data_IF_902068491376
#
_entry.id   IF_902068491376
#
_cell.length_a   1.000
_cell.length_b   1.000
_cell.length_c   1.000
_cell.angle_alpha   90.00
_cell.angle_beta   90.00
_cell.angle_gamma   90.00
#
_symmetry.space_group_name_H-M   'P 1'
#
loop_
_entity.id
_entity.type
_entity.pdbx_description
1 polymer ?
#
# COMPACT_ATOMS: atom_id res chain seq x y z
N UNK A 1 -78.02 -5.01 -43.89
CA UNK A 1 -76.89 -4.48 -45.27
C UNK A 1 -75.75 -4.27 -44.25
N UNK A 2 -74.64 -4.67 -44.99
CA UNK A 2 -73.32 -5.04 -44.56
C UNK A 2 -72.60 -3.66 -43.87
N UNK A 3 -72.14 -3.69 -42.77
CA UNK A 3 -71.34 -2.30 -42.51
C UNK A 3 -69.73 -3.27 -42.53
N UNK A 4 -68.72 -2.79 -43.24
CA UNK A 4 -67.23 -3.48 -42.57
C UNK A 4 -67.11 -2.46 -41.69
N UNK A 5 -66.25 -3.36 -40.43
CA UNK A 5 -65.51 -2.61 -39.99
C UNK A 5 -63.79 -2.79 -40.08
N UNK A 6 -63.35 -1.73 -40.21
CA UNK A 6 -61.99 -1.19 -40.48
C UNK A 6 -61.53 -1.57 -39.04
N UNK A 7 -60.10 -2.30 -38.99
CA UNK A 7 -59.45 -2.76 -38.03
C UNK A 7 -58.30 -1.88 -38.19
N UNK A 8 -57.98 -0.73 -37.23
CA UNK A 8 -56.23 0.19 -37.30
C UNK A 8 -55.87 -1.06 -36.40
N UNK A 9 -54.34 -1.58 -37.43
CA UNK A 9 -53.35 -2.50 -36.24
C UNK A 9 -52.53 -0.95 -36.12
N UNK A 10 -52.10 -0.76 -34.99
CA UNK A 10 -50.94 -0.48 -34.31
C UNK A 10 -49.89 -0.78 -34.24
N UNK A 11 -48.90 -0.41 -34.91
CA UNK A 11 -47.51 -1.20 -34.93
C UNK A 11 -46.63 -0.57 -33.75
N UNK A 12 -46.71 -1.42 -32.96
CA UNK A 12 -45.53 -0.81 -31.52
C UNK A 12 -44.44 -0.84 -32.06
N UNK A 13 -43.77 0.05 -32.79
CA UNK A 13 -42.22 0.39 -32.72
C UNK A 13 -41.21 -0.01 -31.11
N UNK A 14 -40.88 -1.22 -30.99
CA UNK A 14 -39.81 -1.27 -29.83
C UNK A 14 -38.68 -0.83 -30.31
N UNK A 15 -37.94 0.27 -29.88
CA UNK A 15 -36.62 0.63 -29.93
C UNK A 15 -36.02 0.26 -29.19
N UNK A 16 -35.50 -1.40 -29.36
CA UNK A 16 -34.35 -1.72 -28.88
C UNK A 16 -33.07 -1.04 -28.58
N UNK A 17 -32.74 0.00 -27.98
CA UNK A 17 -31.82 0.56 -27.51
C UNK A 17 -30.66 -0.61 -26.89
N UNK A 18 -29.87 -1.14 -27.79
CA UNK A 18 -28.46 -1.47 -27.46
C UNK A 18 -28.03 -0.68 -27.17
N UNK A 19 -27.48 -0.55 -25.92
CA UNK A 19 -26.46 -0.71 -24.68
C UNK A 19 -24.94 -1.17 -25.29
N UNK A 20 -24.31 -0.34 -26.09
CA UNK A 20 -23.28 -0.93 -26.70
C UNK A 20 -22.50 -1.35 -25.16
N UNK A 21 -22.29 -2.47 -24.59
CA UNK A 21 -20.77 -2.37 -23.94
C UNK A 21 -19.50 -2.38 -24.85
N UNK A 22 -19.03 -1.47 -24.41
CA UNK A 22 -18.23 -1.35 -24.64
C UNK A 22 -17.22 -1.88 -23.89
N UNK A 23 -16.47 -3.05 -25.47
CA UNK A 23 -15.52 -3.92 -24.79
C UNK A 23 -14.31 -2.77 -24.64
N UNK A 24 -14.34 -3.06 -23.54
CA UNK A 24 -12.90 -2.64 -22.92
C UNK A 24 -12.02 -3.00 -23.38
N UNK A 25 -11.18 -2.73 -24.86
CA UNK A 25 -10.14 -3.35 -25.42
C UNK A 25 -9.09 -3.46 -24.43
N UNK A 26 -8.96 -5.06 -24.36
CA UNK A 26 -7.69 -5.56 -22.97
C UNK A 26 -6.05 -4.32 -24.00
N UNK A 27 -6.37 -3.57 -23.01
CA UNK A 27 -5.14 -2.53 -22.70
C UNK A 27 -4.14 -3.38 -22.47
N UNK A 28 -2.72 -3.32 -23.74
CA UNK A 28 -1.66 -4.20 -23.93
C UNK A 28 -0.85 -3.94 -22.28
N UNK A 29 -0.66 -5.20 -21.78
CA UNK A 29 0.13 -5.07 -20.23
C UNK A 29 1.24 -4.45 -20.83
N UNK A 30 2.13 -3.56 -19.71
CA UNK A 30 3.46 -3.44 -20.00
C UNK A 30 4.72 -4.33 -19.88
N UNK A 31 5.17 -4.62 -20.76
CA UNK A 31 5.93 -5.78 -20.63
C UNK A 31 6.81 -5.99 -19.34
N UNK A 32 7.63 -4.71 -18.85
CA UNK A 32 8.39 -4.37 -18.01
C UNK A 32 7.91 -5.08 -16.33
N UNK A 33 6.77 -4.42 -16.45
CA UNK A 33 5.86 -4.50 -15.00
C UNK A 33 5.56 -6.23 -15.27
N UNK A 34 5.30 -6.39 -16.22
CA UNK A 34 4.73 -8.36 -16.58
C UNK A 34 6.10 -8.84 -15.92
N UNK A 35 6.87 -8.65 -16.32
CA UNK A 35 7.94 -9.19 -16.35
C UNK A 35 8.62 -9.34 -14.60
N UNK A 36 8.27 -7.94 -14.22
CA UNK A 36 8.74 -8.40 -12.77
C UNK A 36 7.54 -8.88 -11.76
N UNK A 37 6.67 -8.84 -11.97
CA UNK A 37 5.50 -9.61 -11.43
C UNK A 37 5.38 -10.78 -11.67
N UNK A 38 6.06 -11.54 -12.73
CA UNK A 38 6.11 -13.03 -13.20
C UNK A 38 7.62 -13.39 -12.61
N UNK A 39 8.71 -12.61 -11.93
CA UNK A 39 9.87 -12.70 -11.44
C UNK A 39 9.22 -13.58 -10.28
N UNK A 40 8.17 -12.70 -9.43
CA UNK A 40 8.19 -12.81 -7.84
C UNK A 40 7.93 -14.93 -7.78
N UNK A 41 8.97 -15.20 -6.81
CA UNK A 41 8.98 -16.67 -6.53
C UNK A 41 8.14 -17.09 -5.13
N UNK A 42 7.50 -17.92 -5.70
CA UNK A 42 6.58 -18.58 -4.27
C UNK A 42 7.40 -19.02 -3.57
N UNK A 43 8.89 -20.32 -4.27
CA UNK A 43 9.35 -21.41 -3.69
C UNK A 43 10.68 -20.18 -2.95
N UNK A 44 11.06 -18.97 -3.12
CA UNK A 44 11.59 -18.18 -2.44
C UNK A 44 11.41 -17.40 -1.10
N UNK A 45 9.69 -16.55 -1.62
CA UNK A 45 9.26 -16.77 -0.15
C UNK A 45 9.36 -17.57 1.34
N UNK A 46 8.53 -18.60 0.79
CA UNK A 46 9.08 -19.94 1.15
C UNK A 46 10.29 -20.34 2.35
N UNK A 47 11.37 -20.38 1.16
CA UNK A 47 12.47 -20.49 2.29
C UNK A 47 12.94 -19.27 3.00
N UNK A 48 13.10 -18.42 2.40
CA UNK A 48 12.93 -16.61 3.67
C UNK A 48 12.33 -17.17 4.91
N UNK A 49 10.97 -17.22 4.83
CA UNK A 49 10.24 -17.44 5.80
C UNK A 49 10.60 -18.66 6.87
N UNK A 50 10.90 -19.89 6.41
CA UNK A 50 11.14 -20.93 6.83
C UNK A 50 12.99 -20.66 7.52
N UNK A 51 13.51 -19.74 7.24
CA UNK A 51 14.85 -19.33 7.66
C UNK A 51 14.38 -18.33 8.73
N UNK A 52 13.36 -17.16 8.73
CA UNK A 52 13.58 -16.00 9.57
C UNK A 52 12.86 -17.06 10.42
N UNK A 53 11.78 -17.85 10.50
CA UNK A 53 11.20 -18.14 11.90
C UNK A 53 11.73 -19.20 12.74
N UNK A 54 12.97 -19.61 11.68
CA UNK A 54 13.92 -20.14 12.36
C UNK A 54 15.12 -20.18 13.50
N UNK A 55 14.86 -18.80 13.79
CA UNK A 55 15.65 -17.69 14.71
C UNK A 55 14.48 -17.97 15.90
N UNK A 56 13.52 -18.54 16.23
CA UNK A 56 12.58 -18.97 17.07
C UNK A 56 12.21 -18.03 17.88
N UNK A 57 13.00 -16.76 18.34
CA UNK A 57 12.11 -15.22 18.55
C UNK A 57 12.62 -14.13 17.68
N UNK A 58 11.94 -13.10 17.62
CA UNK A 58 12.52 -11.99 16.90
C UNK A 58 12.49 -10.61 17.85
N UNK A 59 11.68 -10.98 19.00
CA UNK A 59 11.18 -10.08 19.97
C UNK A 59 12.03 -8.60 19.73
N UNK A 60 11.49 -7.88 20.14
CA UNK A 60 12.83 -6.16 20.25
C UNK A 60 13.22 -6.69 21.12
N UNK A 61 12.90 -6.99 22.04
CA UNK A 61 13.69 -6.85 23.65
C UNK A 61 14.86 -8.55 23.76
N UNK A 62 14.45 -9.55 22.94
CA UNK A 62 15.40 -10.33 23.11
C UNK A 62 17.17 -10.30 23.21
N UNK A 63 17.74 -11.21 23.34
CA UNK A 63 18.92 -10.97 23.70
C UNK A 63 19.65 -11.16 22.12
N UNK A 64 20.87 -9.91 21.71
CA UNK A 64 21.10 -9.54 20.47
C UNK A 64 22.62 -10.12 20.79
N UNK A 65 23.12 -10.82 21.40
CA UNK A 65 24.19 -11.55 20.89
C UNK A 65 24.18 -12.94 20.63
N UNK A 66 22.80 -13.85 20.55
CA UNK A 66 22.70 -14.77 20.02
C UNK A 66 22.62 -14.79 18.82
N UNK A 67 24.27 -16.07 18.43
CA UNK A 67 24.78 -15.93 16.90
C UNK A 67 23.54 -16.32 16.08
N UNK A 68 22.19 -17.25 16.41
CA UNK A 68 21.81 -18.02 15.76
C UNK A 68 20.09 -17.84 16.26
N UNK A 69 20.07 -16.96 17.08
CA UNK A 69 18.41 -17.22 17.48
C UNK A 69 18.50 -15.48 17.96
N UNK A 70 16.66 -15.09 18.00
CA UNK A 70 16.52 -13.66 18.57
C UNK A 70 16.92 -12.68 17.57
N UNK A 71 16.48 -11.25 17.85
CA UNK A 71 16.17 -10.22 16.66
C UNK A 71 17.74 -9.89 16.62
N UNK A 72 18.53 -9.52 16.52
CA UNK A 72 20.06 -9.83 16.87
C UNK A 72 20.23 -10.90 15.50
N UNK A 73 20.44 -11.83 15.66
CA UNK A 73 20.36 -12.93 14.59
C UNK A 73 19.76 -12.45 13.52
N UNK A 74 18.27 -12.51 13.37
CA UNK A 74 17.46 -12.21 12.31
C UNK A 74 17.88 -11.08 11.51
N UNK A 75 18.30 -9.39 11.93
CA UNK A 75 18.31 -8.32 11.56
C UNK A 75 19.56 -8.71 11.05
N UNK A 76 21.01 -9.36 11.52
CA UNK A 76 21.99 -9.68 10.60
C UNK A 76 21.62 -10.52 9.32
N UNK A 77 20.94 -11.49 9.60
CA UNK A 77 20.59 -12.29 8.19
C UNK A 77 19.79 -11.63 6.80
N UNK A 78 18.90 -10.52 7.72
CA UNK A 78 18.03 -10.08 6.78
C UNK A 78 19.22 -8.76 5.88
N UNK A 79 19.92 -8.69 6.80
CA UNK A 79 20.97 -7.29 5.66
C UNK A 79 21.75 -8.37 5.26
N UNK A 80 22.60 -9.29 5.64
CA UNK A 80 23.26 -10.36 4.55
C UNK A 80 22.61 -10.87 3.54
N UNK A 81 21.16 -11.35 3.63
CA UNK A 81 20.44 -11.98 2.28
C UNK A 81 20.30 -10.95 1.52
N UNK A 82 19.75 -9.51 2.11
CA UNK A 82 19.90 -8.51 0.78
C UNK A 82 20.97 -8.08 -0.06
N UNK A 83 22.07 -8.09 0.89
CA UNK A 83 23.61 -7.70 0.47
C UNK A 83 23.88 -8.48 -0.50
N UNK A 84 23.47 -9.78 -0.30
CA UNK A 84 23.75 -11.19 -1.53
C UNK A 84 23.38 -10.71 -2.46
N UNK A 85 21.53 -10.26 -2.77
CA UNK A 85 20.76 -10.53 -3.67
C UNK A 85 21.51 -9.56 -4.92
N UNK A 86 21.82 -8.41 -4.68
CA UNK A 86 22.36 -7.90 -5.76
C UNK A 86 23.36 -6.58 -5.46
N UNK A 87 24.23 -6.37 -6.26
CA UNK A 87 25.18 -5.17 -6.13
C UNK A 87 24.61 -4.07 -6.01
N UNK A 88 23.62 -4.07 -6.88
CA UNK A 88 22.82 -2.79 -7.14
C UNK A 88 21.77 -1.94 -6.17
N UNK A 89 21.70 -3.08 -4.60
CA UNK A 89 21.18 -2.84 -3.53
C UNK A 89 21.86 -2.22 -2.54
N UNK A 90 21.68 -0.85 -2.23
CA UNK A 90 22.32 -0.15 -0.98
C UNK A 90 22.08 -0.73 0.52
N UNK A 91 22.38 -1.32 0.80
CA UNK A 91 21.75 -2.02 2.12
C UNK A 91 22.71 -1.34 3.58
N UNK A 92 21.57 -0.58 4.20
CA UNK A 92 22.34 0.07 5.67
C UNK A 92 21.32 -0.69 6.78
N UNK A 93 21.94 -0.55 8.31
CA UNK A 93 20.98 -0.57 9.16
C UNK A 93 20.73 1.30 9.46
N UNK A 94 19.49 1.74 9.55
CA UNK A 94 18.90 2.67 10.24
C UNK A 94 18.51 2.28 11.51
N UNK A 95 19.80 2.99 12.45
CA UNK A 95 19.69 2.43 13.84
C UNK A 95 19.76 3.54 14.68
N UNK A 96 18.44 3.64 16.17
CA UNK A 96 17.76 4.50 16.78
C UNK A 96 17.63 3.67 18.26
N UNK A 97 18.35 4.83 19.27
CA UNK A 97 18.77 4.47 20.50
C UNK A 97 17.23 4.66 21.11
N UNK A 98 16.71 3.37 21.60
CA UNK A 98 15.55 3.82 22.51
C UNK A 98 15.89 3.46 23.72
N UNK A 99 14.85 4.37 24.45
CA UNK A 99 15.16 4.54 25.87
C UNK A 99 13.94 3.81 26.42
N UNK A 100 14.10 3.06 27.80
CA UNK A 100 13.24 2.75 28.85
C UNK A 100 11.85 3.65 28.70
N UNK A 101 10.94 2.72 28.77
CA UNK A 101 9.75 3.58 29.22
C UNK A 101 8.47 3.94 27.66
N UNK A 102 9.58 3.60 26.57
CA UNK A 102 9.14 4.14 24.76
C UNK A 102 8.02 3.18 25.04
N UNK A 103 6.89 3.50 23.74
CA UNK A 103 6.24 2.61 23.06
C UNK A 103 5.23 2.39 24.47
N UNK A 104 4.68 3.05 25.34
CA UNK A 104 3.69 3.02 25.87
C UNK A 104 4.10 2.03 27.29
N UNK A 105 5.29 2.18 27.97
CA UNK A 105 6.01 1.68 28.67
C UNK A 105 6.43 0.23 28.26
N UNK A 106 5.95 -0.54 26.47
CA UNK A 106 6.63 -1.81 26.32
C UNK A 106 8.36 -2.36 26.07
N UNK A 107 8.80 -0.93 26.00
CA UNK A 107 10.63 -1.61 25.94
C UNK A 107 10.97 -1.00 27.49
N UNK A 108 11.15 -1.76 28.12
CA UNK A 108 11.19 -2.41 29.56
C UNK A 108 12.84 -2.11 29.88
N UNK A 109 13.79 -1.88 28.92
CA UNK A 109 15.22 -1.84 28.89
C UNK A 109 15.67 -0.47 28.00
N UNK A 110 16.85 0.01 28.18
CA UNK A 110 17.04 0.53 27.06
C UNK A 110 17.53 -0.01 25.76
N UNK A 111 17.50 0.00 24.67
CA UNK A 111 17.51 -0.72 23.37
C UNK A 111 17.96 -0.16 22.13
N UNK A 112 19.04 -0.41 21.45
CA UNK A 112 19.86 -0.25 20.25
C UNK A 112 18.53 -1.28 18.95
N UNK A 113 17.68 -0.15 18.37
CA UNK A 113 16.60 -0.82 17.51
C UNK A 113 17.56 -0.24 16.12
N UNK A 114 17.00 -1.52 15.31
CA UNK A 114 17.45 -1.19 14.12
C UNK A 114 16.72 -2.26 12.88
N UNK A 115 16.35 -0.87 12.00
CA UNK A 115 15.46 -1.28 10.82
C UNK A 115 16.21 -1.60 9.66
N UNK A 116 16.31 -2.37 8.96
CA UNK A 116 17.13 -2.84 7.25
C UNK A 116 16.74 -2.49 6.50
N UNK A 117 17.50 -1.31 5.89
CA UNK A 117 16.98 -0.49 4.32
C UNK A 117 17.76 -1.41 3.53
N UNK A 118 17.28 -1.79 2.50
CA UNK A 118 17.85 -1.60 0.94
C UNK A 118 17.33 -0.68 0.10
N UNK A 119 18.12 0.08 -0.55
CA UNK A 119 17.91 1.12 -1.39
C UNK A 119 17.86 0.79 -2.93
N UNK A 120 17.57 0.92 -3.80
CA UNK A 120 17.21 0.46 -5.54
C UNK A 120 17.56 2.15 -6.04
N UNK A 121 18.28 2.62 -6.52
CA UNK A 121 18.78 3.78 -6.81
C UNK A 121 17.81 3.96 -8.55
N UNK A 122 16.99 5.09 -8.64
CA UNK A 122 16.30 5.22 -9.29
C UNK A 122 17.26 6.81 -10.56
N UNK A 123 16.57 7.60 -11.14
CA UNK A 123 16.96 8.34 -11.80
C UNK A 123 16.53 9.52 -11.08
N UNK A 124 15.75 9.37 -10.52
CA UNK A 124 14.95 10.38 -9.57
C UNK A 124 14.89 10.34 -8.04
N UNK A 125 15.40 11.60 -7.03
CA UNK A 125 15.32 11.42 -5.67
C UNK A 125 14.31 10.93 -4.80
N UNK A 126 12.52 10.91 -6.00
CA UNK A 126 11.10 10.22 -5.60
C UNK A 126 10.97 8.96 -5.29
N UNK A 127 11.30 9.17 -3.73
CA UNK A 127 11.09 7.75 -3.07
C UNK A 127 9.98 6.59 -3.32
N UNK A 128 9.94 5.26 -3.39
CA UNK A 128 8.44 4.50 -3.09
C UNK A 128 8.90 3.38 -2.31
N UNK A 129 8.47 3.44 -0.67
CA UNK A 129 8.51 2.51 0.33
C UNK A 129 7.76 1.36 0.27
N UNK A 130 8.15 0.04 0.22
CA UNK A 130 7.61 -1.20 1.15
C UNK A 130 8.15 -1.08 2.33
N UNK A 131 7.26 -1.85 3.24
CA UNK A 131 7.46 -2.06 4.63
C UNK A 131 7.20 -3.56 4.97
N UNK A 132 7.76 -4.34 6.10
CA UNK A 132 6.87 -5.42 7.05
C UNK A 132 7.99 -5.18 8.32
N UNK A 133 7.26 -5.65 8.93
CA UNK A 133 8.09 -5.86 10.51
C UNK A 133 8.85 -7.04 10.75
N UNK A 134 10.15 -7.23 11.63
CA UNK A 134 10.66 -8.40 11.21
C UNK A 134 10.49 -9.09 12.84
N UNK A 135 10.39 -7.88 13.67
CA UNK A 135 10.56 -8.31 15.17
C UNK A 135 8.92 -9.23 15.23
N UNK A 136 8.81 -9.82 16.23
CA UNK A 136 7.86 -10.65 16.47
C UNK A 136 7.25 -10.98 18.00
N UNK A 137 6.20 -11.25 18.26
CA UNK A 137 5.68 -11.03 19.71
C UNK A 137 5.11 -12.10 20.18
N UNK A 138 5.43 -12.93 21.66
CA UNK A 138 4.38 -14.05 22.44
C UNK A 138 3.90 -13.08 23.44
N UNK A 139 2.27 -13.51 23.70
CA UNK A 139 1.94 -13.10 24.53
C UNK A 139 1.15 -13.99 25.70
N UNK A 140 1.07 -14.19 26.50
CA UNK A 140 0.38 -14.81 27.20
C UNK A 140 -1.60 -14.94 26.93
N UNK A 141 -2.24 -16.16 27.29
CA UNK A 141 -3.30 -16.00 26.74
C UNK A 141 -4.57 -14.90 26.75
N UNK A 142 -4.35 -14.55 27.98
CA UNK A 142 -4.92 -13.01 28.36
C UNK A 142 -4.42 -11.93 27.47
N UNK A 143 -3.37 -11.69 27.46
CA UNK A 143 -2.82 -10.62 26.84
C UNK A 143 -3.05 -10.69 25.20
N UNK A 144 -3.14 -12.08 24.70
CA UNK A 144 -3.39 -12.10 23.17
C UNK A 144 -4.87 -11.75 23.11
N UNK A 145 -5.62 -12.52 24.22
CA UNK A 145 -7.49 -12.45 23.98
C UNK A 145 -7.72 -10.63 24.11
N UNK A 146 -7.13 -9.73 24.92
CA UNK A 146 -7.19 -8.52 25.01
C UNK A 146 -6.69 -7.94 23.97
N UNK A 147 -5.85 -8.14 23.46
CA UNK A 147 -5.57 -7.31 22.20
C UNK A 147 -6.59 -7.81 20.99
N UNK A 148 -6.86 -8.79 20.61
CA UNK A 148 -7.95 -9.33 19.67
C UNK A 148 -9.33 -8.95 19.64
N UNK A 149 -9.66 -8.35 20.78
CA UNK A 149 -10.98 -7.85 21.27
C UNK A 149 -10.41 -6.00 21.22
N UNK A 150 -9.37 -5.91 20.54
CA UNK A 150 -9.73 -4.62 19.77
C UNK A 150 -9.22 -3.90 21.33
N UNK A 151 -8.77 -4.30 22.75
CA UNK A 151 -8.29 -3.23 23.86
C UNK A 151 -7.01 -2.67 23.49
N UNK A 152 -6.35 -1.51 23.47
CA UNK A 152 -4.76 -1.26 23.77
C UNK A 152 -4.36 -1.54 24.76
N UNK A 153 -4.72 -2.61 25.05
CA UNK A 153 -4.57 -3.57 26.68
C UNK A 153 -2.80 -2.79 27.00
N UNK A 154 -2.43 -1.56 28.03
CA UNK A 154 -1.69 -1.46 28.80
C UNK A 154 -0.39 -2.74 28.96
N UNK A 155 -1.17 -3.85 29.44
CA UNK A 155 -1.20 -4.98 30.02
C UNK A 155 -0.68 -6.39 29.17
N UNK A 156 -0.77 -5.68 28.08
CA UNK A 156 0.39 -6.92 27.18
C UNK A 156 1.73 -7.15 27.22
N UNK A 157 2.36 -7.18 28.07
CA UNK A 157 3.47 -6.72 28.56
C UNK A 157 4.43 -8.97 27.73
N UNK A 158 4.86 -8.72 27.24
CA UNK A 158 5.80 -10.10 27.10
C UNK A 158 6.57 -10.67 28.51
N UNK A 159 6.16 -11.39 29.03
CA UNK A 159 6.89 -11.81 30.24
C UNK A 159 8.23 -12.19 30.36
N UNK A 160 8.31 -12.72 29.07
CA UNK A 160 9.80 -13.53 28.90
C UNK A 160 10.18 -12.90 27.21
N UNK A 161 10.99 -11.73 26.93
CA UNK A 161 11.29 -11.75 25.12
C UNK A 161 11.96 -12.73 24.25
N UNK A 162 12.73 -13.79 25.07
CA UNK A 162 13.37 -14.64 24.81
C UNK A 162 12.47 -16.63 24.51
N UNK A 163 11.30 -16.39 24.95
CA UNK A 163 10.02 -17.34 24.85
C UNK A 163 10.37 -17.63 23.23
N UNK A 164 9.67 -18.47 22.74
CA UNK A 164 9.52 -18.60 21.21
C UNK A 164 8.26 -17.81 20.57
N UNK A 165 8.98 -16.80 19.47
CA UNK A 165 7.34 -16.22 19.43
C UNK A 165 7.94 -16.57 17.52
N UNK A 166 7.30 -17.23 16.93
CA UNK A 166 7.93 -17.72 15.45
C UNK A 166 7.26 -16.44 14.48
N UNK A 167 6.60 -16.16 14.95
CA UNK A 167 5.39 -14.60 14.04
C UNK A 167 5.85 -14.91 12.52
N UNK A 168 5.47 -16.19 11.88
CA UNK A 168 5.40 -16.66 10.68
C UNK A 168 4.35 -15.80 9.70
N UNK A 169 3.47 -15.57 10.38
CA UNK A 169 2.48 -14.56 9.23
C UNK A 169 2.19 -12.97 9.73
N UNK A 170 2.57 -12.93 11.48
CA UNK A 170 2.72 -11.46 11.85
C UNK A 170 3.91 -11.21 12.76
N UNK A 171 5.23 -10.89 11.54
CA UNK A 171 5.43 -10.37 10.41
C UNK A 171 6.51 -10.98 9.77
N UNK A 172 6.45 -11.67 9.84
CA UNK A 172 7.51 -12.82 9.29
C UNK A 172 7.04 -12.67 7.24
N UNK A 173 5.50 -13.15 7.10
CA UNK A 173 5.03 -12.62 5.67
C UNK A 173 5.29 -11.44 4.82
N UNK A 174 4.79 -10.14 5.71
CA UNK A 174 5.32 -9.26 5.18
C UNK A 174 7.10 -8.82 4.69
N UNK A 175 7.60 -9.41 5.78
CA UNK A 175 9.36 -9.39 5.50
C UNK A 175 10.02 -9.60 4.67
N UNK A 176 9.70 -10.97 4.48
CA UNK A 176 10.18 -11.98 3.03
C UNK A 176 9.56 -11.00 2.02
N UNK A 177 7.98 -11.09 2.23
CA UNK A 177 7.34 -10.00 0.96
C UNK A 177 8.50 -9.65 0.55
N UNK A 178 8.44 -8.25 1.43
CA UNK A 178 9.60 -7.19 1.27
C UNK A 178 11.01 -7.71 0.72
N UNK A 179 11.62 -8.65 0.90
CA UNK A 179 13.09 -9.21 0.41
C UNK A 179 13.11 -9.92 -1.19
N UNK A 180 11.96 -10.00 -1.14
CA UNK A 180 11.35 -10.60 -2.46
C UNK A 180 11.21 -10.03 -3.22
N UNK A 181 10.41 -8.58 -3.34
CA UNK A 181 10.35 -7.49 -4.18
C UNK A 181 11.55 -6.99 -4.29
N UNK A 182 12.49 -7.01 -3.24
CA UNK A 182 13.87 -6.11 -3.49
C UNK A 182 15.00 -7.24 -4.57
N UNK A 183 14.85 -8.02 -4.55
CA UNK A 183 15.07 -9.11 -5.57
C UNK A 183 14.73 -9.19 -6.57
N UNK A 184 13.08 -8.93 -7.13
CA UNK A 184 12.73 -9.01 -8.38
C UNK A 184 12.76 -7.57 -9.26
N UNK A 185 13.19 -6.62 -8.01
CA UNK A 185 13.47 -5.28 -8.49
C UNK A 185 14.57 -4.82 -9.12
N UNK A 186 15.78 -5.29 -8.12
CA UNK A 186 17.15 -4.96 -8.58
C UNK A 186 17.55 -6.39 -9.47
N UNK A 187 17.31 -7.35 -9.60
CA UNK A 187 17.69 -8.20 -10.89
C UNK A 187 16.97 -7.52 -12.09
N UNK A 188 15.57 -7.55 -12.65
CA UNK A 188 14.83 -6.57 -13.69
C UNK A 188 16.12 -5.68 -14.26
N UNK A 189 15.95 -5.58 -16.08
CA UNK A 189 16.85 -4.77 -16.17
C UNK A 189 15.93 -3.49 -16.64
N UNK A 190 15.17 -2.81 -15.57
CA UNK A 190 14.11 -2.16 -15.82
C UNK A 190 15.40 -0.30 -15.24
N UNK A 191 14.93 0.50 -15.82
CA UNK A 191 15.54 1.73 -15.21
C UNK A 191 14.32 2.62 -14.61
N UNK A 192 14.49 2.34 -13.76
CA UNK A 192 12.93 3.35 -12.73
C UNK A 192 13.28 4.96 -12.71
N UNK A 193 12.00 5.12 -12.70
CA UNK A 193 12.50 7.41 -12.74
C UNK A 193 12.64 7.04 -10.91
N UNK A 194 11.57 6.81 -10.04
CA UNK A 194 11.59 6.78 -8.97
C UNK A 194 12.64 6.03 -8.16
N UNK A 195 13.41 6.26 -7.18
CA UNK A 195 14.29 5.25 -6.13
C UNK A 195 13.27 4.53 -5.68
N UNK A 196 13.42 2.94 -5.16
CA UNK A 196 13.01 2.14 -4.80
C UNK A 196 13.61 1.87 -3.10
N UNK A 197 12.56 2.03 -2.02
CA UNK A 197 13.11 1.73 -0.85
C UNK A 197 12.55 0.72 -0.04
N UNK A 198 13.39 -0.48 0.23
CA UNK A 198 12.84 -1.74 0.76
C UNK A 198 13.28 -1.75 2.25
N UNK A 199 12.05 -2.02 3.45
CA UNK A 199 12.84 -1.39 4.59
C UNK A 199 12.00 -2.72 5.37
N UNK A 200 12.81 -3.49 6.35
CA UNK A 200 12.20 -4.90 7.19
C UNK A 200 12.54 -3.64 8.51
N UNK A 201 11.48 -3.56 9.35
CA UNK A 201 11.27 -2.60 10.71
C UNK A 201 11.25 -3.04 11.41
N UNK A 202 11.57 -2.48 12.77
CA UNK A 202 12.03 -3.11 14.38
C UNK A 202 11.06 -2.27 15.37
N UNK A 203 10.38 -3.09 16.24
CA UNK A 203 9.79 -2.48 17.48
C UNK A 203 8.37 -2.19 16.80
N UNK A 204 7.52 -2.72 15.80
CA UNK A 204 6.42 -2.77 15.48
C UNK A 204 5.55 -2.72 16.80
N UNK A 205 5.48 -3.85 17.33
CA UNK A 205 4.86 -4.61 18.09
C UNK A 205 4.85 -4.14 19.39
N UNK A 206 6.23 -3.40 19.70
CA UNK A 206 6.40 -2.64 20.98
C UNK A 206 5.51 -0.79 20.96
N UNK A 207 4.86 -0.75 19.57
CA UNK A 207 4.33 0.88 19.42
C UNK A 207 4.95 1.54 18.09
N UNK A 208 4.64 0.66 17.18
CA UNK A 208 5.74 1.40 15.79
C UNK A 208 6.68 2.07 16.00
N UNK A 209 7.67 1.84 16.61
CA UNK A 209 8.42 2.66 17.01
C UNK A 209 9.92 2.63 16.12
N UNK A 210 10.20 1.51 15.65
CA UNK A 210 10.98 1.64 13.99
C UNK A 210 10.59 2.49 13.27
N UNK A 211 9.37 2.00 12.71
CA UNK A 211 8.20 2.80 11.57
C UNK A 211 8.03 4.62 12.18
N UNK A 212 8.06 4.65 13.38
CA UNK A 212 7.94 6.39 13.42
C UNK A 212 9.10 7.46 13.73
N UNK A 213 10.19 6.38 13.80
CA UNK A 213 11.57 7.10 14.03
C UNK A 213 12.23 7.25 12.41
N UNK A 214 11.92 6.37 12.01
CA UNK A 214 12.42 6.02 10.14
C UNK A 214 11.23 7.55 9.43
N UNK A 215 9.99 7.69 9.56
CA UNK A 215 9.28 8.31 9.19
C UNK A 215 9.55 9.81 9.82
N UNK A 216 9.79 10.01 10.71
CA UNK A 216 10.24 11.25 11.45
C UNK A 216 11.49 11.74 10.85
N UNK A 217 12.53 11.27 10.76
CA UNK A 217 13.55 11.24 10.14
C UNK A 217 13.56 11.50 8.79
N UNK A 218 12.72 11.22 7.86
CA UNK A 218 12.42 11.23 6.62
C UNK A 218 11.95 12.18 6.05
N UNK A 219 11.00 12.82 6.90
CA UNK A 219 10.45 14.18 6.89
C UNK A 219 11.17 15.06 7.62
N UNK A 220 11.78 15.09 8.73
CA UNK A 220 13.09 15.81 8.62
C UNK A 220 14.23 16.21 7.55
N UNK A 221 14.50 15.37 6.84
CA UNK A 221 15.40 15.67 5.47
C UNK A 221 14.69 15.57 4.62
N UNK A 222 13.80 16.05 4.71
CA UNK A 222 12.87 16.48 3.59
C UNK A 222 12.87 15.31 2.50
N UNK A 223 12.98 14.51 2.56
CA UNK A 223 12.88 13.27 1.82
C UNK A 223 11.95 13.00 0.25
N UNK A 224 11.79 13.29 -0.81
CA UNK A 224 10.72 12.88 -1.19
C UNK A 224 10.11 12.06 -1.10
N UNK A 225 9.22 11.19 -0.48
CA UNK A 225 8.06 10.15 -0.03
C UNK A 225 7.14 10.65 -0.82
N UNK A 226 6.42 9.37 -2.10
CA UNK A 226 5.86 9.23 -3.27
C UNK A 226 4.75 8.68 -2.56
N UNK A 227 4.87 7.33 -1.95
CA UNK A 227 4.29 6.35 -1.58
C UNK A 227 5.18 5.12 -0.47
N UNK A 228 3.98 5.13 0.10
CA UNK A 228 4.63 3.98 1.46
C UNK A 228 3.36 2.73 1.62
N UNK A 229 4.11 1.55 1.00
CA UNK A 229 3.36 -0.02 0.63
C UNK A 229 3.66 -0.73 2.26
N UNK A 230 2.85 -0.46 3.78
CA UNK A 230 3.45 -1.27 4.17
C UNK A 230 2.23 -2.72 3.93
N UNK A 231 2.87 -3.83 4.32
CA UNK A 231 2.35 -5.41 4.14
C UNK A 231 2.78 -5.65 6.09
N UNK A 232 1.42 -6.22 6.43
CA UNK A 232 1.79 -6.29 7.69
C UNK A 232 0.22 -8.00 7.63
N UNK A 233 0.66 -9.03 8.19
CA UNK A 233 -0.15 -10.00 8.05
C UNK A 233 -0.86 -10.07 6.70
N UNK A 234 0.07 -10.63 5.39
CA UNK A 234 0.24 -11.03 4.33
C UNK A 234 0.09 -12.56 4.15
N UNK A 235 0.17 -13.40 4.71
CA UNK A 235 0.40 -14.64 4.36
C UNK A 235 -0.50 -15.97 4.65
N UNK A 236 -1.83 -14.81 5.46
CA UNK A 236 -2.81 -16.45 5.68
C UNK A 236 -4.18 -16.41 4.90
N UNK A 237 -4.32 -17.27 4.60
CA UNK A 237 -5.73 -17.32 3.69
C UNK A 237 -7.07 -17.71 4.25
N UNK A 238 -6.77 -18.41 5.27
CA UNK A 238 -8.29 -18.98 6.67
C UNK A 238 -7.73 -18.08 7.70
N UNK A 239 -9.49 -17.68 8.18
CA UNK A 239 -9.63 -16.68 9.29
C UNK A 239 -9.94 -18.09 10.55
N UNK A 240 -9.74 -17.16 11.47
CA UNK A 240 -9.84 -18.37 12.74
C UNK A 240 -11.41 -19.42 12.54
N UNK A 241 -12.29 -18.69 12.11
CA UNK A 241 -13.60 -18.87 12.30
C UNK A 241 -13.41 -20.79 10.79
N UNK A 242 -12.55 -20.23 10.27
CA UNK A 242 -12.86 -21.63 9.19
C UNK A 242 -12.98 -21.27 7.96
N UNK A 243 -13.17 -19.96 8.04
CA UNK A 243 -13.43 -19.55 6.42
C UNK A 243 -12.14 -18.67 5.54
N UNK A 244 -12.25 -19.26 4.12
CA UNK A 244 -11.29 -18.97 3.41
C UNK A 244 -11.32 -18.34 2.37
N UNK A 245 -10.63 -17.24 2.66
CA UNK A 245 -10.79 -16.90 0.86
C UNK A 245 -8.66 -16.40 0.73
N UNK A 246 -8.49 -16.81 -0.66
CA UNK A 246 -7.22 -16.92 -1.02
C UNK A 246 -7.25 -16.06 -2.11
N UNK A 247 -8.21 -14.98 -2.61
CA UNK A 247 -8.73 -14.50 -3.58
C UNK A 247 -8.42 -13.23 -3.62
N UNK A 248 -8.58 -12.53 -2.16
CA UNK A 248 -8.52 -10.97 -2.16
C UNK A 248 -7.48 -10.74 -0.77
N UNK A 249 -7.16 -9.10 -1.15
CA UNK A 249 -6.31 -8.74 0.15
C UNK A 249 -6.86 -7.34 0.45
N UNK A 250 -7.20 -7.08 1.86
CA UNK A 250 -7.37 -5.87 1.91
C UNK A 250 -6.78 -4.50 2.11
N UNK A 251 -7.04 -3.68 1.91
CA UNK A 251 -6.10 -2.18 1.82
C UNK A 251 -6.68 -1.23 2.57
N UNK A 252 -6.07 -0.81 3.43
CA UNK A 252 -6.25 0.35 4.10
C UNK A 252 -5.58 1.28 3.98
N UNK A 253 -7.16 2.43 4.19
CA UNK A 253 -5.92 3.65 3.91
C UNK A 253 -6.64 5.07 4.71
N UNK A 254 -5.51 6.12 4.84
CA UNK A 254 -6.51 7.08 5.75
C UNK A 254 -7.49 8.19 5.01
N UNK A 255 -8.48 8.39 5.90
CA UNK A 255 -9.14 9.32 5.41
C UNK A 255 -8.25 10.91 5.36
N UNK A 256 -9.58 11.87 4.74
CA UNK A 256 -10.71 11.79 4.09
C UNK A 256 -10.19 11.13 2.88
N UNK A 257 -11.52 11.06 2.29
CA UNK A 257 -11.81 10.27 1.08
C UNK A 257 -10.62 10.52 -0.05
N UNK A 258 -10.82 11.78 -0.27
CA UNK A 258 -9.89 12.76 -1.27
C UNK A 258 -8.10 12.66 -0.84
N UNK A 259 -7.76 12.07 0.96
CA UNK A 259 -6.21 12.12 0.86
C UNK A 259 -5.29 11.39 0.16
N UNK A 260 -4.26 11.86 0.25
CA UNK A 260 -3.05 11.41 -0.22
C UNK A 260 -2.91 9.64 -0.48
N UNK A 261 -3.34 8.92 0.98
CA UNK A 261 -3.25 7.77 1.41
C UNK A 261 -4.51 6.81 0.21
N UNK A 262 -5.75 7.52 0.35
CA UNK A 262 -6.99 7.37 -0.20
C UNK A 262 -6.78 6.78 -1.79
N UNK A 263 -5.79 7.95 -2.56
CA UNK A 263 -5.54 8.35 -4.02
C UNK A 263 -4.49 7.08 -4.30
N UNK A 264 -3.55 7.03 -3.55
CA UNK A 264 -2.78 5.73 -3.54
C UNK A 264 -3.15 4.62 -3.58
N UNK A 265 -4.12 3.94 -2.09
CA UNK A 265 -5.28 2.46 -2.47
C UNK A 265 -5.76 2.88 -3.54
N UNK A 266 -6.88 3.49 -4.45
CA UNK A 266 -7.25 3.70 -5.57
C UNK A 266 -6.59 3.26 -6.64
N UNK A 267 -5.08 4.15 -6.76
CA UNK A 267 -4.27 3.71 -7.40
C UNK A 267 -3.89 2.22 -7.69
N UNK A 268 -3.81 1.36 -6.75
CA UNK A 268 -2.83 -0.13 -6.06
C UNK A 268 -4.46 -0.63 -6.68
N UNK A 269 -5.30 -0.83 -6.26
CA UNK A 269 -6.81 -1.25 -7.13
C UNK A 269 -6.69 -1.36 -8.34
N UNK A 270 -6.76 -0.22 -9.22
CA UNK A 270 -6.58 -0.11 -10.43
C UNK A 270 -5.24 -1.04 -11.47
N UNK A 271 -4.28 -0.49 -10.78
CA UNK A 271 -3.19 -1.77 -11.13
C UNK A 271 -3.47 -3.16 -10.91
N UNK A 272 -3.27 -3.09 -9.73
CA UNK A 272 -3.55 -4.63 -9.55
C UNK A 272 -5.39 -5.32 -10.59
N UNK A 273 -5.84 -4.57 -10.51
CA UNK A 273 -7.35 -5.04 -11.90
C UNK A 273 -6.54 -5.33 -13.06
N UNK A 274 -5.28 -4.87 -13.41
CA UNK A 274 -4.76 -4.73 -14.81
C UNK A 274 -3.66 -6.19 -14.73
N UNK A 275 -2.79 -6.03 -14.07
CA UNK A 275 -1.57 -6.83 -13.92
C UNK A 275 -1.92 -8.43 -12.84
N UNK A 276 -2.81 -8.48 -11.93
CA UNK A 276 -3.07 -9.27 -11.21
C UNK A 276 -4.69 -9.49 -10.81
N UNK A 277 -5.52 -9.58 -12.20
CA UNK A 277 -7.16 -9.82 -12.16
C UNK A 277 -7.77 -10.78 -11.06
N UNK A 278 -6.95 -12.18 -10.73
CA UNK A 278 -7.27 -13.42 -10.41
C UNK A 278 -7.32 -12.73 -8.83
N UNK A 279 -6.40 -11.55 -7.92
CA UNK A 279 -6.52 -11.22 -6.71
C UNK A 279 -6.98 -9.91 -6.12
N UNK A 280 -8.02 -9.98 -5.77
CA UNK A 280 -8.66 -8.65 -5.79
C UNK A 280 -8.30 -8.10 -4.66
N UNK A 281 -8.33 -6.65 -5.09
CA UNK A 281 -7.95 -5.53 -3.97
C UNK A 281 -9.41 -4.29 -3.22
N UNK A 282 -9.54 -5.22 -1.64
CA UNK A 282 -10.77 -4.36 -0.88
C UNK A 282 -10.78 -3.46 -0.30
N UNK A 283 -10.66 -2.46 -0.77
CA UNK A 283 -10.27 -0.98 -0.13
C UNK A 283 -11.14 -0.60 1.23
N UNK A 284 -10.54 -0.60 2.25
CA UNK A 284 -10.87 -0.07 3.10
C UNK A 284 -10.98 1.35 3.48
N UNK A 285 -12.36 2.43 3.57
CA UNK A 285 -11.97 3.68 3.60
C UNK A 285 -11.80 4.04 5.22
N UNK A 286 -10.69 3.33 5.70
CA UNK A 286 -10.24 3.73 7.14
C UNK A 286 -8.61 3.64 7.38
N UNK A 287 -7.77 4.38 8.06
CA UNK A 287 -6.57 3.92 8.68
C UNK A 287 -6.22 2.31 8.72
N UNK A 288 -6.87 2.15 9.86
CA UNK A 288 -6.77 0.48 9.84
C UNK A 288 -7.99 -0.06 10.64
N UNK A 289 -7.38 -1.24 11.30
CA UNK A 289 -8.45 -1.86 11.90
C UNK A 289 -8.59 -0.91 13.26
N UNK A 290 -10.06 -1.93 13.61
CA UNK A 290 -10.62 -0.69 14.79
C UNK A 290 -9.95 -1.25 16.13
N UNK A 291 -9.09 0.10 16.81
CA UNK A 291 -8.77 -0.15 17.76
C UNK A 291 -7.28 -0.89 17.35
N UNK A 292 -6.29 -0.88 16.55
CA UNK A 292 -5.66 -1.54 16.19
C UNK A 292 -4.59 -1.14 15.22
N UNK A 293 -3.22 -0.78 14.51
CA UNK A 293 -2.74 0.09 14.10
C UNK A 293 -1.26 -1.24 13.03
N UNK A 294 -0.69 -0.37 12.25
CA UNK A 294 0.45 -0.93 12.00
C UNK A 294 1.26 0.14 11.48
N UNK A 295 2.89 -0.21 10.63
CA UNK A 295 4.02 0.43 10.57
C UNK A 295 3.48 1.61 9.82
N UNK A 296 1.94 1.34 8.27
CA UNK A 296 1.64 2.86 7.37
C UNK A 296 1.43 4.07 8.57
N UNK A 297 0.36 3.41 9.69
CA UNK A 297 -0.04 4.80 10.19
C UNK A 297 1.21 5.36 10.86
N UNK A 298 2.41 5.02 11.25
CA UNK A 298 3.40 6.17 11.50
C UNK A 298 3.73 7.13 10.37
N UNK A 299 3.75 6.35 8.90
CA UNK A 299 3.83 7.63 8.29
C UNK A 299 2.80 8.45 7.84
N UNK A 300 1.61 8.10 7.48
CA UNK A 300 0.28 8.83 7.55
C UNK A 300 0.42 9.98 9.14
N UNK A 301 0.95 9.65 10.10
CA UNK A 301 1.19 10.64 11.35
C UNK A 301 2.01 11.94 10.90
N UNK A 302 2.94 11.82 10.05
CA UNK A 302 3.74 12.46 9.24
C UNK A 302 3.31 13.05 8.31
N UNK A 303 2.59 12.76 7.32
CA UNK A 303 2.24 13.57 6.43
C UNK A 303 2.03 12.98 5.06
N UNK A 304 2.89 11.20 5.24
CA UNK A 304 2.79 10.94 4.22
C UNK A 304 2.10 10.00 3.00
N UNK A 305 2.04 10.13 2.18
CA UNK A 305 0.78 9.02 1.62
C UNK A 305 1.05 7.15 1.87
N UNK A 306 0.54 6.67 2.62
CA UNK A 306 0.75 5.55 3.23
C UNK A 306 -0.38 4.65 3.24
N UNK A 307 -0.07 3.32 2.67
CA UNK A 307 -1.46 2.53 3.14
C UNK A 307 -0.55 0.95 3.97
N UNK A 308 -1.83 0.60 4.02
CA UNK A 308 -1.64 -0.93 5.08
C UNK A 308 -1.98 -2.18 4.00
N UNK A 309 -1.58 -3.03 3.62
CA UNK A 309 -2.10 -4.31 3.27
C UNK A 309 -2.21 -5.62 4.67
N UNK A 310 -3.20 -5.96 3.98
CA UNK A 310 -3.56 -7.22 5.55
C UNK A 310 -4.52 -8.29 4.43
N UNK A 311 -4.24 -9.37 5.24
CA UNK A 311 -4.80 -10.81 4.54
C UNK A 311 -6.50 -10.76 4.27
N UNK A 312 -7.24 -11.42 3.95
CA UNK A 312 -8.58 -11.37 3.72
C UNK A 312 -9.49 -11.95 4.93
N UNK A 313 -8.78 -12.48 5.60
CA UNK A 313 -9.27 -13.08 6.76
C UNK A 313 -8.09 -13.52 7.88
N UNK A 314 -8.05 -12.54 8.53
CA UNK A 314 -7.26 -12.86 9.86
C UNK A 314 -7.94 -14.12 11.14
N UNK A 315 -6.68 -14.73 11.44
CA UNK A 315 -6.97 -15.63 12.47
C UNK A 315 -6.15 -15.09 13.29
N UNK A 316 -6.97 -14.78 14.40
CA UNK A 316 -6.45 -14.10 15.85
C UNK A 316 -6.27 -15.13 16.65
N UNK A 317 -6.33 -16.54 16.92
CA UNK A 317 -6.00 -17.46 17.18
C UNK A 317 -4.83 -17.53 17.26
N UNK A 318 -3.82 -16.94 16.11
CA UNK A 318 -2.74 -17.28 15.79
C UNK A 318 -1.57 -16.57 16.05
N UNK A 319 -2.02 -14.99 16.27
CA UNK A 319 -1.41 -13.57 16.17
C UNK A 319 -0.83 -13.14 17.51
N UNK A 320 0.01 -13.30 17.94
CA UNK A 320 1.12 -12.93 19.23
C UNK A 320 1.18 -14.22 19.96
N UNK A 321 1.27 -15.13 19.14
CA UNK A 321 1.65 -16.44 20.05
C UNK A 321 2.39 -17.65 19.54
N UNK A 322 2.91 -18.97 20.11
CA UNK A 322 3.57 -19.73 19.63
C UNK A 322 3.41 -20.60 18.51
N UNK A 323 1.63 -20.30 18.25
CA UNK A 323 0.81 -21.10 16.92
C UNK A 323 1.04 -20.17 15.66
N UNK A 324 1.56 -18.93 15.46
CA UNK A 324 2.12 -18.12 15.03
C UNK A 324 3.13 -18.67 14.13
N UNK A 325 2.99 -20.23 13.73
CA UNK A 325 4.00 -20.67 12.72
C UNK A 325 3.54 -21.36 11.21
N UNK A 326 4.76 -21.73 9.75
CA UNK A 326 4.12 -21.82 8.87
C UNK A 326 3.00 -22.10 8.39
N UNK A 327 2.83 -23.37 9.21
CA UNK A 327 1.22 -23.86 8.49
C UNK A 327 0.23 -22.93 8.36
N UNK A 328 0.28 -21.74 9.07
CA UNK A 328 -0.52 -20.53 9.10
C UNK A 328 -0.54 -20.13 7.55
N UNK A 329 0.50 -20.21 6.63
CA UNK A 329 0.86 -18.98 5.64
C UNK A 329 0.39 -19.96 4.70
N UNK A 330 -0.12 -19.62 3.78
CA UNK A 330 -0.15 -19.90 2.44
C UNK A 330 0.53 -19.51 1.48
N UNK A 331 1.69 -19.82 0.85
CA UNK A 331 2.93 -19.25 -0.49
C UNK A 331 2.46 -19.04 -1.32
N UNK A 332 1.53 -19.47 -1.75
CA UNK A 332 0.44 -19.25 -3.11
C UNK A 332 -0.25 -18.17 -2.67
N UNK A 333 -0.96 -18.04 -1.80
CA UNK A 333 -1.47 -16.08 -1.51
C UNK A 333 -0.44 -15.17 -0.90
N UNK A 334 0.54 -15.47 -0.34
CA UNK A 334 1.35 -14.56 -0.02
C UNK A 334 2.24 -13.49 -1.16
N UNK A 335 2.24 -14.99 -2.42
CA UNK A 335 2.93 -14.92 -3.65
C UNK A 335 2.36 -14.06 -4.71
N UNK A 336 0.70 -13.74 -4.56
CA UNK A 336 -0.16 -13.00 -4.71
C UNK A 336 -0.18 -11.67 -4.35
N UNK A 337 0.24 -11.84 -3.18
CA UNK A 337 0.25 -9.54 -2.47
C UNK A 337 1.49 -9.83 -3.06
N UNK A 338 2.62 -10.13 -3.25
CA UNK A 338 3.48 -9.64 -3.76
C UNK A 338 3.77 -9.20 -5.07
N UNK A 339 2.84 -10.01 -6.03
CA UNK A 339 2.89 -9.52 -7.26
C UNK A 339 1.92 -8.74 -7.36
N UNK A 340 1.10 -8.35 -6.48
CA UNK A 340 -0.18 -7.05 -6.57
C UNK A 340 1.29 -6.01 -5.92
N UNK A 341 1.51 -6.45 -5.27
CA UNK A 341 2.82 -5.27 -4.66
C UNK A 341 3.86 -4.57 -5.75
N UNK A 342 4.16 -5.50 -6.40
CA UNK A 342 5.52 -5.68 -7.45
C UNK A 342 4.40 -4.57 -8.67
N UNK A 343 3.58 -5.07 -9.15
CA UNK A 343 2.79 -4.40 -10.02
C UNK A 343 2.39 -2.66 -9.48
N UNK A 344 2.01 -2.47 -8.57
CA UNK A 344 1.49 -0.98 -8.48
C UNK A 344 2.93 -0.41 -8.08
N UNK A 345 4.14 -0.81 -7.55
CA UNK A 345 5.52 -0.48 -7.15
C UNK A 345 5.87 -0.07 -8.73
N UNK A 346 5.94 -0.67 -9.56
CA UNK A 346 6.75 -0.28 -11.09
C UNK A 346 5.81 0.65 -11.46
N UNK A 347 4.81 0.28 -11.89
CA UNK A 347 3.67 1.53 -12.44
C UNK A 347 4.17 2.86 -11.93
N UNK A 348 4.26 3.03 -10.69
CA UNK A 348 4.32 4.30 -10.01
C UNK A 348 5.68 4.69 -9.98
N UNK A 349 6.94 3.74 -10.10
CA UNK A 349 7.98 3.98 -10.12
C UNK A 349 8.47 4.43 -11.55
N UNK A 350 7.51 4.08 -12.81
CA UNK A 350 8.20 4.02 -14.28
C UNK A 350 7.20 5.71 -14.17
N UNK A 351 6.29 6.02 -13.53
CA UNK A 351 5.51 7.31 -13.98
C UNK A 351 5.91 8.25 -13.46
N UNK A 352 5.48 9.88 -14.26
CA UNK A 352 6.11 10.86 -13.79
C UNK A 352 5.12 11.17 -12.40
N UNK A 353 6.00 12.17 -11.92
CA UNK A 353 5.29 12.24 -10.11
C UNK A 353 3.69 13.36 -10.41
N UNK A 354 3.22 12.96 -9.16
CA UNK A 354 1.41 13.42 -9.04
C UNK A 354 1.47 15.00 -10.20
N UNK A 355 0.50 15.75 -10.36
CA UNK A 355 0.53 16.67 -10.83
C UNK A 355 0.18 18.04 -9.14
N UNK A 356 0.78 18.62 -9.00
CA UNK A 356 0.53 19.93 -7.92
C UNK A 356 -0.73 20.76 -8.68
N UNK A 357 -2.09 20.93 -7.41
CA UNK A 357 -3.29 20.99 -8.49
C UNK A 357 -3.62 22.64 -7.51
N UNK A 358 -3.14 22.73 -6.54
CA UNK A 358 -2.26 23.73 -5.52
C UNK A 358 -1.68 25.00 -5.46
N UNK A 359 -2.26 26.13 -5.28
CA UNK A 359 -1.24 27.31 -5.41
C UNK A 359 -0.73 27.43 -4.21
N UNK A 360 0.33 28.42 -4.01
CA UNK A 360 1.58 28.86 -3.49
C UNK A 360 0.77 28.67 -1.64
N UNK A 361 -0.63 29.26 -1.74
CA UNK A 361 -1.50 29.59 -0.62
C UNK A 361 -1.78 27.97 0.00
N UNK A 362 -1.53 27.09 -0.62
CA UNK A 362 -2.56 25.61 -0.66
C UNK A 362 -3.72 25.67 -0.65
N UNK A 363 -4.32 26.53 -1.72
CA UNK A 363 -5.94 26.55 -2.48
C UNK A 363 -5.82 26.04 -3.06
N UNK A 364 -6.89 24.83 -3.82
CA UNK A 364 -6.78 24.18 -5.10
C UNK A 364 -7.19 25.76 -5.82
N UNK A 365 -6.91 25.11 -7.30
CA UNK A 365 -6.57 25.47 -8.29
C UNK A 365 -7.67 25.23 -9.61
N UNK A 366 -8.93 24.76 -9.05
CA UNK A 366 -10.10 25.18 -9.41
C UNK A 366 -10.96 26.39 -9.66
N UNK A 367 -12.00 26.39 -10.41
CA UNK A 367 -12.45 27.86 -10.88
C UNK A 367 -14.14 27.61 -11.71
N UNK A 368 -15.08 28.14 -11.52
CA UNK A 368 -15.95 28.51 -12.46
C UNK A 368 -15.39 29.57 -13.65
N UNK A 369 -15.71 29.44 -15.03
CA UNK A 369 -15.81 30.10 -15.99
C UNK A 369 -17.01 30.56 -15.12
N UNK A 370 -17.21 32.00 -16.18
CA UNK A 370 -18.13 33.38 -15.94
C UNK A 370 -19.58 32.99 -15.81
N UNK A 371 -19.93 31.94 -16.45
CA UNK A 371 -20.89 31.25 -16.99
C UNK A 371 -22.22 30.22 -15.44
N UNK A 372 -20.76 30.39 -14.48
CA UNK A 372 -20.95 28.73 -13.65
C UNK A 372 -21.10 27.60 -13.64
N UNK A 373 -21.51 27.31 -15.00
CA UNK A 373 -21.43 25.92 -15.10
C UNK A 373 -20.66 24.95 -15.54
N UNK A 374 -19.06 25.57 -15.82
CA UNK A 374 -18.07 24.88 -16.39
C UNK A 374 -17.19 24.75 -15.65
N UNK A 375 -16.14 24.15 -14.93
CA UNK A 375 -15.51 23.85 -14.25
C UNK A 375 -14.15 23.75 -14.73
N UNK A 376 -13.23 24.75 -14.59
CA UNK A 376 -12.19 25.06 -15.04
C UNK A 376 -10.88 24.69 -13.63
N UNK A 377 -10.20 23.37 -14.26
CA UNK A 377 -9.03 23.15 -14.07
C UNK A 377 -7.51 23.36 -14.40
N UNK A 378 -6.96 23.61 -13.49
CA UNK A 378 -5.54 24.03 -13.96
C UNK A 378 -4.72 23.25 -12.62
N UNK A 379 -3.10 22.69 -12.90
CA UNK A 379 -1.92 22.08 -12.47
C UNK A 379 -0.71 22.18 -12.86
N UNK A 380 0.00 22.35 -11.94
CA UNK A 380 1.85 22.14 -12.36
C UNK A 380 1.88 21.22 -13.50
N UNK A 381 2.87 21.04 -14.08
CA UNK A 381 3.13 20.52 -15.15
C UNK A 381 4.53 19.54 -14.65
N UNK A 382 4.04 18.20 -14.63
CA UNK A 382 4.93 17.21 -13.93
C UNK A 382 6.00 16.80 -14.52
N UNK A 383 7.12 16.71 -14.36
CA UNK A 383 8.46 16.22 -15.35
C UNK A 383 8.69 15.10 -15.60
N UNK A 384 8.76 15.01 -16.99
CA UNK A 384 8.61 13.48 -17.65
C UNK A 384 7.33 12.92 -18.06
N UNK A 385 6.21 14.02 -17.71
CA UNK A 385 4.98 14.14 -18.64
C UNK A 385 4.71 14.40 -19.64
N UNK A 386 4.38 13.31 -20.42
CA UNK A 386 3.88 13.22 -22.13
C UNK A 386 2.30 13.61 -22.31
N UNK A 387 1.53 13.43 -21.08
CA UNK A 387 -0.18 13.90 -21.06
C UNK A 387 -0.48 13.69 -19.69
N UNK A 388 -1.85 14.22 -19.63
CA UNK A 388 -2.34 14.05 -18.26
C UNK A 388 -3.91 13.37 -18.89
N UNK A 389 -4.34 12.99 -17.37
CA UNK A 389 -5.81 12.29 -17.46
C UNK A 389 -6.17 13.46 -16.39
N UNK A 390 -7.58 13.66 -16.72
CA UNK A 390 -8.67 14.65 -16.09
C UNK A 390 -9.73 13.32 -15.54
N UNK A 391 -10.09 13.37 -13.89
CA UNK A 391 -11.25 12.53 -13.64
C UNK A 391 -11.97 12.98 -12.81
N UNK A 392 -13.13 13.07 -13.18
CA UNK A 392 -14.32 13.49 -12.62
C UNK A 392 -15.12 12.18 -11.94
N UNK A 393 -16.03 12.71 -10.30
CA UNK A 393 -16.74 11.53 -9.85
C UNK A 393 -17.92 12.74 -8.86
N UNK A 394 -19.19 12.37 -9.10
CA UNK A 394 -20.16 12.94 -8.26
C UNK A 394 -19.99 13.06 -6.64
N UNK A 395 -19.56 14.41 -5.91
CA UNK A 395 -19.58 13.93 -4.66
C UNK A 395 -19.81 12.94 -3.94
N UNK A 396 -20.62 12.29 -3.73
CA UNK A 396 -21.42 10.87 -3.04
C UNK A 396 -20.34 10.16 -3.57
N UNK A 397 -20.06 9.76 -4.50
CA UNK A 397 -19.54 8.76 -5.22
C UNK A 397 -17.99 8.02 -4.47
N UNK A 398 -17.34 7.46 -4.35
CA UNK A 398 -16.44 6.81 -4.07
C UNK A 398 -15.44 6.74 -5.14
N UNK A 399 -15.41 6.19 -6.19
CA UNK A 399 -14.53 5.93 -7.59
C UNK A 399 -14.76 6.71 -8.24
N UNK A 400 -14.05 7.34 -9.05
CA UNK A 400 -13.80 7.90 -9.96
C UNK A 400 -14.61 6.80 -11.22
N UNK A 401 -15.61 8.22 -11.68
CA UNK A 401 -17.14 7.02 -12.66
C UNK A 401 -16.49 7.93 -14.28
N UNK A 402 -15.88 9.17 -14.11
CA UNK A 402 -15.35 9.53 -15.54
C UNK A 402 -14.07 9.96 -15.74
N UNK A 403 -13.57 9.84 -17.24
CA UNK A 403 -12.21 10.17 -17.09
C UNK A 403 -11.83 11.14 -18.69
N UNK A 404 -11.10 12.08 -18.64
CA UNK A 404 -10.73 12.84 -20.07
C UNK A 404 -9.11 12.61 -19.95
N UNK A 405 -8.97 11.82 -21.47
CA UNK A 405 -7.38 12.46 -21.41
C UNK A 405 -7.13 13.93 -22.32
N UNK A 406 -6.29 14.95 -21.95
CA UNK A 406 -6.38 16.44 -22.47
C UNK A 406 -4.94 16.35 -22.88
N UNK A 407 -4.12 15.51 -23.42
CA UNK A 407 -2.93 15.58 -23.83
C UNK A 407 -1.63 16.62 -22.34
N UNK A 408 -0.93 16.86 -23.44
CA UNK A 408 0.33 17.34 -22.74
C UNK A 408 -0.11 19.07 -22.30
N UNK A 409 -0.79 19.28 -21.64
CA UNK A 409 -1.47 20.78 -20.88
C UNK A 409 -1.33 20.84 -19.67
N UNK A 410 -1.51 21.91 -19.18
CA UNK A 410 -1.30 22.54 -17.88
C UNK A 410 -3.01 22.75 -17.25
N UNK A 411 -3.84 23.30 -17.94
CA UNK A 411 -5.42 23.32 -18.09
C UNK A 411 -6.49 22.47 -18.57
N UNK A 412 -7.21 22.62 -17.85
CA UNK A 412 -8.27 21.86 -18.89
C UNK A 412 -9.72 22.15 -18.19
N UNK A 413 -10.86 22.66 -19.20
CA UNK A 413 -12.42 23.39 -19.22
C UNK A 413 -13.11 22.24 -19.32
N UNK A 414 -13.84 21.52 -18.26
CA UNK A 414 -15.06 20.74 -18.58
C UNK A 414 -16.23 21.21 -18.95
N UNK A 415 -16.86 21.59 -19.87
CA UNK A 415 -17.99 22.25 -20.35
C UNK A 415 -19.14 21.19 -19.16
N UNK A 416 -20.28 22.44 -18.55
CA UNK A 416 -21.38 21.98 -18.25
C UNK A 416 -21.26 20.94 -16.65
N UNK A 417 -20.05 20.94 -16.43
CA UNK A 417 -19.81 20.44 -14.93
C UNK A 417 -19.82 21.61 -14.18
N UNK A 418 -20.99 21.59 -12.76
CA UNK A 418 -20.57 22.07 -11.79
C UNK A 418 -19.66 21.64 -10.75
N UNK A 419 -18.86 22.47 -10.07
CA UNK A 419 -17.82 22.36 -9.44
C UNK A 419 -18.71 22.09 -8.03
N UNK A 420 -19.80 22.63 -7.85
CA UNK A 420 -20.46 21.89 -5.97
C UNK A 420 -20.76 20.12 -6.28
N UNK A 421 -20.85 19.64 -7.27
CA UNK A 421 -21.39 18.36 -7.59
C UNK A 421 -20.69 17.57 -7.94
N UNK A 422 -19.17 18.18 -8.12
CA UNK A 422 -18.50 17.11 -8.90
C UNK A 422 -17.03 17.00 -7.82
N UNK A 423 -16.00 16.01 -7.55
CA UNK A 423 -15.06 16.21 -7.14
C UNK A 423 -14.28 15.68 -8.16
N UNK A 424 -13.51 16.76 -8.65
CA UNK A 424 -12.00 16.55 -9.42
C UNK A 424 -10.83 16.36 -8.88
N UNK A 425 -9.77 15.25 -10.42
CA UNK A 425 -8.79 15.30 -9.87
C UNK A 425 -8.00 15.11 -11.46
N UNK A 426 -6.67 15.14 -11.34
CA UNK A 426 -5.43 15.17 -12.52
C UNK A 426 -4.48 14.07 -12.25
N UNK A 427 -3.94 13.25 -13.31
CA UNK A 427 -3.02 12.23 -13.16
C UNK A 427 -2.43 12.52 -14.19
N UNK A 428 -0.90 12.75 -13.95
CA UNK A 428 0.39 12.77 -15.36
C UNK A 428 0.75 11.54 -15.83
N UNK A 429 0.52 11.41 -17.25
CA UNK A 429 0.95 10.49 -18.05
C UNK A 429 2.20 10.09 -18.53
N UNK A 430 3.31 9.79 -18.58
CA UNK A 430 4.49 9.46 -18.97
C UNK A 430 4.55 8.41 -20.29
N UNK A 431 5.90 8.35 -20.47
CA UNK A 431 6.21 7.64 -21.71
C UNK A 431 6.19 6.34 -21.64
N UNK A 432 5.18 5.41 -22.01
CA UNK A 432 4.53 3.81 -21.95
C UNK A 432 3.47 4.17 -21.81
N UNK A 433 2.71 5.28 -21.05
CA UNK A 433 1.55 5.15 -20.53
C UNK A 433 1.41 4.81 -19.38
N UNK A 434 2.62 5.35 -18.19
CA UNK A 434 2.34 4.93 -17.37
C UNK A 434 1.83 5.75 -16.42
N UNK A 435 1.10 5.68 -15.27
CA UNK A 435 0.25 6.80 -14.61
C UNK A 435 1.06 6.95 -13.35
N UNK A 436 0.67 8.46 -12.73
CA UNK A 436 1.07 8.58 -11.57
C UNK A 436 -0.37 8.65 -10.70
N UNK A 437 -0.14 8.56 -9.48
CA UNK A 437 -1.45 8.85 -8.68
C UNK A 437 -2.22 10.03 -8.95
N UNK A 438 -3.70 10.40 -8.67
CA UNK A 438 -4.71 11.13 -8.89
C UNK A 438 -4.52 12.11 -7.89
N UNK A 439 -4.10 13.21 -7.82
CA UNK A 439 -4.20 14.61 -7.55
C UNK A 439 -5.50 15.10 -7.30
N UNK A 440 -6.19 15.14 -6.23
CA UNK A 440 -7.74 15.30 -6.36
C UNK A 440 -7.62 17.00 -5.86
N UNK A 441 -8.46 17.89 -6.60
CA UNK A 441 -8.82 19.41 -5.83
C UNK A 441 -9.62 18.97 -4.85
N UNK A 442 -8.92 19.41 -3.65
CA UNK A 442 -9.68 19.34 -1.96
C UNK A 442 -10.11 20.72 -1.55
N UNK A 443 -10.70 21.37 -0.79
CA UNK A 443 -11.29 22.32 -0.73
C UNK A 443 -10.10 22.11 0.60
N UNK A 444 -9.47 23.44 0.83
CA UNK A 444 -8.49 23.49 2.35
C UNK A 444 -9.90 23.27 3.65
N UNK A 445 -9.40 22.61 4.40
CA UNK A 445 -10.34 22.67 5.87
C UNK A 445 -10.73 24.11 6.28
N UNK A 446 -12.10 24.18 6.69
CA UNK A 446 -12.82 25.76 7.36
C UNK A 446 -11.59 25.38 8.58
N UNK A 447 -11.42 27.20 8.16
CA UNK A 447 -11.31 27.57 9.40
C UNK A 447 -12.18 28.53 10.16
N UNK A 448 -12.15 27.47 11.21
CA UNK A 448 -13.18 28.21 12.54
C UNK A 448 -12.53 29.77 13.50
#
# INVERSE_FOLDING_TARGET
MRGRRAALAAAVLSICTAAAAQTRVAADLDPQITSVVGAISEARLERLLRTLVGFGTRNTLSDTSWPTRGIGAARQWIFDELTRTSPKLQVSFDTHRIKKGAGNGRITRNVELRNVVAVLPGRSPRRIYVSGHYDSLSLLPEGQLALNRGATAPSARTLDPNVDAPGANDDGSGTVLVMELARAFAESQIDFDATLVFIAVAGEEQGLIGARAHARRVKADRVPVQAVFNNDIVGGAEGGDGSVDGTTVRLYSEGPDDSPSRALAMFVGRVAARYVPSHKVRLLARRDRFSRGGDHTAWNLEGFAAVGFRESRENYARQHGPNDTLEGVSFAYLAQNARLNAAAMAELALAPPAPGVTNPRGQPTLDRRPLGYDAHLRWTASPGATGYRVVWREAWAQDWQHEASVGNVIEYVLPKANIDDFVYGVAAIGPGGHESTVSAYIPPPPTY
#
